data_IF_604804631767
#
_entry.id   IF_604804631767
#
_cell.length_a   1.000
_cell.length_b   1.000
_cell.length_c   1.000
_cell.angle_alpha   90.00
_cell.angle_beta   90.00
_cell.angle_gamma   90.00
#
_symmetry.space_group_name_H-M   'P 1'
#
loop_
_entity.id
_entity.type
_entity.pdbx_description
1 polymer ?
#
# COMPACT_ATOMS: atom_id res chain seq x y z
N UNK A 1 -6.09 -0.38 -6.95
CA UNK A 1 -5.55 -1.55 -6.65
C UNK A 1 -4.20 -2.43 -6.96
N UNK A 2 -3.55 -3.62 -6.54
CA UNK A 2 -2.35 -4.15 -6.56
C UNK A 2 -2.55 -4.62 -8.12
N UNK A 3 -2.03 -4.66 -9.24
CA UNK A 3 -2.61 -5.47 -10.64
C UNK A 3 -2.30 -6.70 -10.65
N UNK A 4 -3.08 -7.63 -11.10
CA UNK A 4 -3.15 -9.02 -11.30
C UNK A 4 -2.35 -9.58 -12.90
N UNK A 5 -1.79 -10.09 -13.01
CA UNK A 5 -1.34 -11.51 -13.54
C UNK A 5 -2.04 -11.56 -14.69
N UNK A 6 -2.01 -11.70 -15.70
CA UNK A 6 -3.23 -11.57 -17.04
C UNK A 6 -2.68 -13.41 -17.48
N UNK A 7 -3.72 -13.99 -18.33
CA UNK A 7 -3.76 -15.16 -19.21
C UNK A 7 -1.91 -15.65 -19.45
N UNK A 8 -1.52 -16.65 -19.12
CA UNK A 8 -0.13 -17.02 -19.30
C UNK A 8 1.00 -16.27 -18.70
N UNK A 9 0.53 -15.08 -18.04
CA UNK A 9 1.91 -14.47 -17.37
C UNK A 9 2.52 -15.15 -16.38
N UNK A 10 3.77 -14.80 -16.32
CA UNK A 10 4.52 -15.65 -14.80
C UNK A 10 4.98 -14.24 -14.30
N UNK A 11 5.13 -13.08 -15.06
CA UNK A 11 5.73 -12.16 -13.79
C UNK A 11 4.78 -10.35 -14.60
N UNK A 12 4.70 -9.56 -13.71
CA UNK A 12 4.05 -8.73 -14.01
C UNK A 12 5.17 -7.48 -15.01
N UNK A 13 4.28 -6.12 -15.87
CA UNK A 13 5.22 -5.31 -16.50
C UNK A 13 5.82 -4.44 -14.81
N UNK A 14 7.08 -4.08 -15.43
CA UNK A 14 8.06 -3.39 -14.40
C UNK A 14 6.96 -1.67 -13.86
N UNK A 15 6.07 -0.91 -14.77
CA UNK A 15 5.43 -0.42 -14.53
C UNK A 15 3.84 -0.86 -13.50
N UNK A 16 3.68 -2.03 -13.81
CA UNK A 16 2.63 -2.63 -12.95
C UNK A 16 2.78 -2.87 -12.00
N UNK A 17 4.22 -3.57 -11.71
CA UNK A 17 4.55 -3.68 -10.43
C UNK A 17 5.27 -2.45 -9.70
N UNK A 18 5.72 -1.56 -10.59
CA UNK A 18 5.78 -0.36 -9.47
C UNK A 18 5.18 0.44 -8.73
N UNK A 19 3.33 0.26 -9.89
CA UNK A 19 2.32 0.65 -9.57
C UNK A 19 1.92 0.10 -7.85
N UNK A 20 1.73 -1.16 -7.90
CA UNK A 20 1.29 -2.11 -7.04
C UNK A 20 2.25 -2.20 -5.44
N UNK A 21 3.70 -1.90 -5.97
CA UNK A 21 4.35 -1.40 -4.97
C UNK A 21 4.17 -0.31 -3.89
N UNK A 22 3.86 0.73 -4.84
CA UNK A 22 3.49 1.67 -4.49
C UNK A 22 1.97 1.80 -3.46
N UNK A 23 1.00 1.15 -4.28
CA UNK A 23 -0.64 0.86 -3.55
C UNK A 23 0.05 0.49 -2.39
N UNK A 24 0.76 -0.36 -2.34
CA UNK A 24 1.49 -1.15 -1.20
C UNK A 24 1.72 -0.74 0.34
N UNK A 25 2.66 0.47 -0.05
CA UNK A 25 3.56 1.40 0.74
C UNK A 25 1.71 2.13 1.46
N UNK A 26 0.99 2.84 0.12
CA UNK A 26 -0.24 3.50 1.12
C UNK A 26 -1.04 2.63 1.66
N UNK A 27 -1.41 1.12 1.50
CA UNK A 27 -1.66 0.20 2.13
C UNK A 27 -1.57 0.55 3.28
N UNK A 28 -0.23 0.02 3.61
CA UNK A 28 -0.06 0.21 5.04
C UNK A 28 -0.45 1.03 5.69
N UNK A 29 -0.05 2.35 5.32
CA UNK A 29 -0.76 3.49 6.25
C UNK A 29 -2.30 3.21 6.53
N UNK A 30 -3.24 2.94 5.42
CA UNK A 30 -4.00 2.55 5.85
C UNK A 30 -4.39 1.56 6.87
N UNK A 31 -3.81 0.60 6.40
CA UNK A 31 -4.10 -0.49 7.82
C UNK A 31 -3.45 -0.50 9.02
N UNK A 32 -2.34 0.97 9.26
CA UNK A 32 -1.92 1.11 10.66
C UNK A 32 -3.15 1.92 11.67
N UNK A 33 -3.77 3.11 10.50
CA UNK A 33 -4.79 3.30 10.96
C UNK A 33 -6.05 2.45 11.55
N UNK A 34 -6.29 1.49 10.39
CA UNK A 34 -7.49 0.41 10.86
C UNK A 34 -7.18 -0.55 11.79
N UNK A 35 -5.72 -0.51 12.79
CA UNK A 35 -5.46 -1.46 13.65
C UNK A 35 -6.01 -0.66 14.59
N UNK A 36 -5.58 0.65 14.45
CA UNK A 36 -6.04 1.50 15.88
C UNK A 36 -7.50 1.59 16.15
N UNK A 37 -8.18 1.88 15.17
CA UNK A 37 -9.58 1.47 15.35
C UNK A 37 -10.39 0.22 15.74
N UNK A 38 -9.71 -0.77 15.05
CA UNK A 38 -10.05 -2.19 15.32
C UNK A 38 -9.70 -2.67 16.84
N UNK A 39 -8.89 -1.44 17.80
CA UNK A 39 -8.70 -1.93 19.06
C UNK A 39 -10.10 -1.80 19.89
N UNK A 40 -11.42 -0.69 19.35
CA UNK A 40 -12.37 -0.69 19.92
C UNK A 40 -13.03 -2.38 19.49
N UNK A 41 -13.39 -2.37 20.57
CA UNK A 41 -14.24 -4.43 20.50
C UNK A 41 -15.45 -3.88 19.82
N UNK A 42 -16.33 -2.50 19.59
CA UNK A 42 -17.47 -2.48 18.66
C UNK A 42 -16.73 -2.75 17.37
N UNK A 43 -16.05 -2.40 16.89
CA UNK A 43 -15.14 -2.35 15.55
C UNK A 43 -14.84 -3.35 15.18
N UNK A 44 -14.26 -4.26 16.34
CA UNK A 44 -13.43 -6.05 16.21
C UNK A 44 -14.40 -6.87 15.91
N UNK A 45 -16.05 -6.34 16.23
CA UNK A 45 -17.07 -7.40 16.15
C UNK A 45 -17.92 -7.27 14.89
N UNK A 46 -18.55 -8.03 14.74
CA UNK A 46 -19.59 -8.22 13.74
C UNK A 46 -21.11 -6.76 14.30
N UNK A 47 -20.92 -5.46 13.65
CA UNK A 47 -21.50 -4.30 13.93
C UNK A 47 -22.97 -5.12 13.59
N UNK A 48 -24.37 -4.85 14.27
CA UNK A 48 -25.25 -4.95 13.88
C UNK A 48 -26.51 -4.15 12.79
N UNK A 49 -27.09 -4.72 11.68
CA UNK A 49 -27.57 -4.31 10.98
C UNK A 49 -28.31 -2.49 11.20
N UNK A 50 -28.57 -3.41 12.42
CA UNK A 50 -29.41 -1.43 13.04
C UNK A 50 -28.45 -0.50 13.18
N UNK A 51 -27.46 -0.80 13.07
CA UNK A 51 -26.08 0.24 13.59
C UNK A 51 -25.45 0.80 12.61
N UNK A 52 -26.12 0.38 11.03
CA UNK A 52 -25.21 0.22 9.81
C UNK A 52 -25.11 2.13 9.75
N UNK A 53 -26.54 2.58 9.98
CA UNK A 53 -27.01 4.29 9.35
C UNK A 53 -25.75 5.00 10.15
N UNK A 54 -25.42 4.30 11.41
CA UNK A 54 -24.67 5.16 12.72
C UNK A 54 -23.33 4.90 13.02
N UNK A 55 -22.83 4.29 11.78
CA UNK A 55 -21.52 3.64 11.83
C UNK A 55 -20.41 4.99 11.37
N UNK A 56 -20.84 5.67 10.41
CA UNK A 56 -19.73 7.05 10.59
C UNK A 56 -20.07 7.98 11.85
N UNK A 57 -20.76 7.92 12.61
CA UNK A 57 -20.84 8.58 13.32
C UNK A 57 -19.58 7.70 14.45
N UNK A 58 -19.88 6.78 14.57
CA UNK A 58 -19.15 6.31 15.26
C UNK A 58 -17.90 5.92 15.49
N UNK A 59 -16.93 6.13 13.95
CA UNK A 59 -15.97 6.40 13.26
C UNK A 59 -15.73 7.63 13.88
N UNK A 60 -15.91 8.56 13.97
CA UNK A 60 -15.77 10.30 13.88
C UNK A 60 -15.33 10.01 15.59
N UNK A 61 -16.71 9.69 16.53
CA UNK A 61 -15.96 9.67 17.95
C UNK A 61 -14.43 9.01 18.13
N UNK A 62 -14.47 7.59 17.60
CA UNK A 62 -13.58 7.10 18.00
C UNK A 62 -12.05 7.26 17.32
N UNK A 63 -11.89 8.19 15.92
CA UNK A 63 -11.39 8.80 15.77
C UNK A 63 -10.44 10.37 16.19
N UNK A 64 -11.71 10.82 17.11
CA UNK A 64 -11.45 11.88 17.66
C UNK A 64 -10.73 11.49 19.19
N UNK A 65 -11.58 10.69 20.03
CA UNK A 65 -10.74 10.01 20.71
C UNK A 65 -9.20 9.70 20.98
N UNK A 66 -9.26 9.06 19.61
CA UNK A 66 -7.66 8.20 19.39
C UNK A 66 -6.86 9.66 19.20
N UNK A 67 -7.53 10.77 18.46
CA UNK A 67 -6.30 12.09 18.59
C UNK A 67 -6.59 12.50 19.71
N UNK A 68 -7.04 12.72 20.86
CA UNK A 68 -6.91 13.48 21.93
C UNK A 68 -6.19 12.55 22.59
N UNK A 69 -6.38 11.30 22.84
CA UNK A 69 -5.51 10.29 23.87
C UNK A 69 -4.85 9.67 23.33
N UNK A 70 -4.52 9.50 22.02
CA UNK A 70 -3.63 8.53 21.66
C UNK A 70 -2.12 8.86 21.18
N UNK A 71 -0.78 8.66 20.97
CA UNK A 71 0.03 8.96 20.81
C UNK A 71 0.03 9.07 19.30
N UNK A 72 0.64 10.47 18.66
CA UNK A 72 0.50 10.90 17.69
C UNK A 72 0.90 9.67 16.78
N UNK A 73 0.32 9.40 15.62
CA UNK A 73 0.83 8.24 14.30
C UNK A 73 1.68 8.64 13.61
N UNK A 74 1.60 10.06 13.36
CA UNK A 74 2.83 10.52 12.73
C UNK A 74 3.47 11.58 13.13
N UNK A 75 4.91 11.59 13.48
CA UNK A 75 5.99 12.13 13.77
C UNK A 75 5.90 12.92 12.88
N UNK A 76 6.17 14.29 11.90
CA UNK A 76 6.90 14.22 11.25
C UNK A 76 8.74 14.28 11.13
N UNK A 77 8.65 14.44 10.00
CA UNK A 77 10.14 13.91 9.77
C UNK A 77 10.43 15.14 8.51
N UNK A 78 12.06 15.78 9.29
CA UNK A 78 12.14 16.67 8.20
C UNK A 78 12.48 15.93 6.57
N UNK A 79 12.73 14.83 6.71
CA UNK A 79 13.22 13.98 5.06
C UNK A 79 11.26 13.25 4.67
N UNK A 80 10.18 13.40 5.12
CA UNK A 80 8.95 12.92 4.40
C UNK A 80 8.60 13.67 3.12
N UNK A 81 8.78 14.90 3.10
CA UNK A 81 8.54 15.49 1.58
C UNK A 81 10.04 14.67 0.64
N UNK A 82 11.34 15.00 0.80
CA UNK A 82 11.80 14.06 0.00
C UNK A 82 11.70 12.61 -0.11
N UNK A 83 10.99 12.03 1.00
CA UNK A 83 10.68 10.27 1.05
C UNK A 83 9.64 9.78 -0.40
N UNK A 84 9.04 11.34 -0.22
CA UNK A 84 7.53 11.05 -0.65
C UNK A 84 7.81 11.58 -1.93
N UNK A 85 8.79 12.27 -2.54
CA UNK A 85 9.57 12.83 -3.69
C UNK A 85 10.02 11.15 -4.45
N UNK A 86 10.91 10.79 -3.73
CA UNK A 86 11.40 9.58 -4.10
C UNK A 86 10.77 8.47 -4.57
N UNK A 87 9.81 8.21 -3.77
CA UNK A 87 8.72 7.24 -3.95
C UNK A 87 8.04 7.45 -5.01
N UNK A 88 7.77 8.60 -5.61
CA UNK A 88 7.10 9.03 -6.99
C UNK A 88 7.66 9.18 -8.22
N UNK A 89 8.81 8.97 -7.87
CA UNK A 89 10.20 9.04 -8.75
C UNK A 89 10.41 7.12 -9.28
N UNK A 90 10.01 6.52 -8.07
CA UNK A 90 11.05 5.33 -8.38
C UNK A 90 9.75 4.53 -8.79
N UNK A 91 7.91 5.03 -8.85
CA UNK A 91 7.24 4.43 -9.26
C UNK A 91 7.17 4.51 -10.63
N UNK A 92 7.70 5.53 -11.85
CA UNK A 92 7.86 5.63 -13.23
C UNK A 92 9.32 5.06 -13.75
N UNK A 93 10.22 4.78 -12.55
CA UNK A 93 11.55 4.48 -13.21
C UNK A 93 11.68 3.03 -14.16
N UNK A 94 11.87 2.87 -15.13
CA UNK A 94 12.55 1.44 -15.96
C UNK A 94 13.49 0.87 -15.07
N UNK A 95 12.92 -0.76 -15.16
CA UNK A 95 13.92 -1.47 -15.14
C UNK A 95 15.37 -1.50 -15.50
N UNK A 96 16.22 -1.17 -15.01
CA UNK A 96 17.59 -0.84 -15.71
C UNK A 96 18.33 -2.36 -16.26
N UNK A 97 18.12 -3.52 -15.53
CA UNK A 97 18.45 -4.79 -15.63
C UNK A 97 17.03 -5.69 -16.74
N UNK A 98 16.07 -5.04 -16.68
CA UNK A 98 15.50 -5.68 -18.36
C UNK A 98 16.29 -5.04 -19.35
N UNK A 99 16.69 -3.55 -19.36
CA UNK A 99 16.92 -2.93 -20.53
C UNK A 99 18.27 -3.53 -20.80
N UNK A 100 19.45 -4.05 -19.45
CA UNK A 100 20.17 -4.65 -20.13
C UNK A 100 20.42 -5.69 -20.78
N UNK A 101 19.06 -6.66 -20.48
CA UNK A 101 19.00 -8.13 -20.79
C UNK A 101 18.51 -8.23 -22.01
N UNK A 102 17.63 -7.16 -22.37
CA UNK A 102 16.64 -6.90 -23.98
C UNK A 102 18.19 -6.45 -24.74
N UNK A 103 18.80 -5.55 -24.33
CA UNK A 103 20.11 -4.88 -25.08
C UNK A 103 21.22 -6.29 -25.39
N UNK A 104 21.15 -7.31 -25.33
CA UNK A 104 22.31 -7.97 -25.29
C UNK A 104 21.33 -9.23 -25.20
N UNK A 105 20.22 -8.93 -25.71
CA UNK A 105 19.44 -10.55 -26.21
C UNK A 105 19.44 -11.93 -25.02
N UNK A 106 19.77 -11.63 -23.56
CA UNK A 106 20.02 -12.18 -22.68
C UNK A 106 18.89 -13.09 -21.80
N UNK A 107 17.44 -12.37 -22.22
CA UNK A 107 16.55 -13.00 -21.79
C UNK A 107 15.88 -13.92 -22.16
N UNK A 108 16.23 -15.56 -21.77
CA UNK A 108 15.56 -16.79 -22.17
C UNK A 108 16.66 -17.49 -23.14
N UNK A 109 17.65 -18.09 -22.04
CA UNK A 109 18.20 -19.26 -22.78
C UNK A 109 18.55 -20.08 -21.73
N UNK A 110 18.15 -20.15 -20.26
CA UNK A 110 18.07 -21.08 -19.23
C UNK A 110 17.57 -22.51 -19.16
N UNK A 111 18.28 -23.20 -20.23
CA UNK A 111 18.03 -24.64 -20.32
C UNK A 111 19.63 -25.06 -19.86
N UNK A 112 19.25 -25.52 -18.50
CA UNK A 112 20.42 -25.91 -17.84
C UNK A 112 20.51 -27.15 -17.95
N UNK A 113 21.26 -27.78 -18.73
CA UNK A 113 21.39 -29.20 -18.90
C UNK A 113 21.92 -29.77 -17.36
#
# INVERSE_FOLDING_TARGET
MPSFLGPKQNQSDVQDANNSRFVTILRWVVESVNARIKRFKSFNQVIPNSLLPYVQDFIYIVAALLNCFHVSMVTPSPNDDETVRRMNSLRTQNNTLQIFLTNYNLARNSIWN
#
